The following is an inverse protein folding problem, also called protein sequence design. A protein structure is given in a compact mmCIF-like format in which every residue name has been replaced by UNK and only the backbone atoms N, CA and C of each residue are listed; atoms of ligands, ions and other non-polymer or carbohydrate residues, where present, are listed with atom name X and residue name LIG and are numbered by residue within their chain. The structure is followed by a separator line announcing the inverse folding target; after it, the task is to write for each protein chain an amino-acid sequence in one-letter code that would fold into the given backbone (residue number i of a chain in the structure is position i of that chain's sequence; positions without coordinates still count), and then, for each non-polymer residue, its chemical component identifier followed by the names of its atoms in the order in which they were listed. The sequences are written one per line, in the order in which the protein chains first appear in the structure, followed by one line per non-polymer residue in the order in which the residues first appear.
data_IF_424374598132
#
_entry.id   IF_424374598132
#
_cell.length_a   1.000
_cell.length_b   1.000
_cell.length_c   1.000
_cell.angle_alpha   90.00
_cell.angle_beta   90.00
_cell.angle_gamma   90.00
#
_symmetry.space_group_name_H-M   'P 1'
#
loop_
_entity.id
_entity.type
_entity.pdbx_description
1 polymer ?
#
# COMPACT_ATOMS: atom_id res chain seq x y z
N UNK A 1 3.76 -9.24 24.53
CA UNK A 1 4.63 -9.41 23.44
C UNK A 1 4.24 -7.89 22.24
N UNK A 2 4.94 -7.70 21.98
CA UNK A 2 5.19 -6.54 20.78
C UNK A 2 4.97 -7.36 19.68
N UNK A 3 3.85 -7.20 18.79
CA UNK A 3 3.98 -7.41 17.36
C UNK A 3 4.21 -6.53 15.76
N UNK A 4 5.55 -6.70 15.34
CA UNK A 4 5.68 -6.42 14.29
C UNK A 4 4.51 -5.80 13.26
N UNK A 5 4.17 -4.53 12.96
CA UNK A 5 3.16 -4.57 11.88
C UNK A 5 4.01 -4.45 10.40
N UNK A 6 4.13 -5.12 9.39
CA UNK A 6 4.46 -5.23 8.35
C UNK A 6 3.83 -3.60 6.94
N UNK A 7 4.19 -2.54 6.72
CA UNK A 7 3.94 -1.62 5.72
C UNK A 7 3.82 -2.06 4.46
N UNK A 8 3.52 -1.95 3.31
CA UNK A 8 3.96 -1.69 2.15
C UNK A 8 3.59 -0.43 1.57
N UNK A 9 4.62 -0.16 0.85
CA UNK A 9 4.35 1.03 0.46
C UNK A 9 4.55 0.85 -1.39
N UNK A 10 4.28 0.79 -2.21
CA UNK A 10 3.76 0.61 -3.76
C UNK A 10 3.48 2.21 -4.60
N UNK A 11 4.62 2.40 -5.61
CA UNK A 11 4.66 3.52 -6.29
C UNK A 11 5.62 3.43 -6.50
N UNK A 12 5.27 3.45 -8.08
CA UNK A 12 6.71 4.05 -9.17
C UNK A 12 7.72 5.34 -9.36
N UNK A 13 7.13 5.59 -8.56
CA UNK A 13 8.38 7.48 -8.60
C UNK A 13 9.28 7.08 -6.99
N UNK A 14 10.28 7.17 -6.75
CA UNK A 14 10.95 7.32 -6.15
C UNK A 14 10.76 8.20 -5.07
N UNK A 15 10.28 9.22 -5.42
CA UNK A 15 10.24 10.29 -4.29
C UNK A 15 9.11 10.42 -3.44
N UNK A 16 7.94 10.15 -4.18
CA UNK A 16 6.47 9.45 -3.51
C UNK A 16 6.87 9.00 -2.43
N UNK A 17 7.61 7.28 -2.77
CA UNK A 17 7.58 6.25 -2.14
C UNK A 17 8.47 6.64 -0.98
N UNK A 18 9.34 7.32 -1.04
CA UNK A 18 10.23 8.09 0.18
C UNK A 18 9.48 8.80 1.30
N UNK A 19 8.58 9.98 0.34
CA UNK A 19 7.82 10.86 1.31
C UNK A 19 6.80 9.91 2.08
N UNK A 20 6.12 9.05 1.81
CA UNK A 20 5.18 8.18 2.34
C UNK A 20 6.14 7.28 3.47
N UNK A 21 7.21 7.18 3.21
CA UNK A 21 7.92 5.97 4.64
C UNK A 21 8.24 6.89 5.55
N UNK A 22 8.79 8.63 5.16
CA UNK A 22 9.21 8.96 6.03
C UNK A 22 8.09 9.82 7.08
N UNK A 23 6.55 10.07 6.60
CA UNK A 23 6.00 10.11 6.98
C UNK A 23 5.42 9.31 8.14
N UNK A 24 5.37 7.86 7.77
CA UNK A 24 5.15 6.73 8.41
C UNK A 24 5.65 6.90 9.66
N UNK A 25 7.34 6.18 8.93
CA UNK A 25 8.20 6.64 10.09
C UNK A 25 8.07 7.40 11.14
N UNK A 26 7.82 9.07 10.89
CA UNK A 26 7.52 9.63 11.49
C UNK A 26 5.98 9.43 13.15
N UNK A 27 5.16 8.75 12.08
CA UNK A 27 3.90 8.74 13.27
C UNK A 27 4.26 7.55 13.77
N UNK A 28 4.85 6.57 13.46
CA UNK A 28 5.00 5.11 13.79
C UNK A 28 5.99 5.56 15.38
N UNK A 29 7.17 6.17 14.87
CA UNK A 29 8.32 6.69 15.96
C UNK A 29 7.37 7.40 17.26
N UNK A 30 6.31 8.55 17.07
CA UNK A 30 5.79 9.23 17.75
C UNK A 30 5.04 8.44 18.85
N UNK A 31 3.96 7.53 18.03
CA UNK A 31 3.18 6.80 18.85
C UNK A 31 3.73 5.51 19.38
N UNK A 32 5.38 5.07 19.41
CA UNK A 32 5.72 3.85 20.04
C UNK A 32 5.33 2.88 19.11
N UNK A 33 5.38 2.95 17.53
CA UNK A 33 4.36 1.13 17.03
C UNK A 33 5.79 0.52 16.46
N UNK A 34 5.57 -0.69 16.45
CA UNK A 34 6.69 -1.63 16.19
C UNK A 34 6.25 -1.84 14.48
N UNK A 35 6.86 -1.00 13.53
CA UNK A 35 6.30 -1.12 12.29
C UNK A 35 8.17 -1.48 11.49
N UNK A 36 8.10 -2.30 10.51
CA UNK A 36 8.77 -2.60 9.07
C UNK A 36 8.10 -2.06 8.07
N UNK A 37 8.51 -1.18 6.89
CA UNK A 37 8.15 -0.46 5.98
C UNK A 37 8.86 -1.09 4.83
N UNK A 38 8.47 -1.58 3.85
CA UNK A 38 8.84 -1.63 2.25
C UNK A 38 8.42 -1.37 1.48
N UNK A 39 9.30 -1.04 0.53
CA UNK A 39 9.07 0.13 -0.76
C UNK A 39 8.95 -1.18 -1.80
N UNK A 40 8.01 -0.98 -2.89
CA UNK A 40 7.63 -1.39 -4.61
C UNK A 40 7.99 -0.70 -5.04
N UNK A 41 8.91 -0.69 -5.96
CA UNK A 41 8.72 0.29 -7.34
C UNK A 41 7.49 -0.49 -8.19
N UNK A 42 6.84 -1.27 -8.34
CA UNK A 42 5.87 -2.01 -9.14
C UNK A 42 4.70 -2.85 -8.59
N UNK A 43 3.84 -3.08 -9.12
CA UNK A 43 2.82 -3.58 -8.63
C UNK A 43 3.33 -5.21 -8.79
N UNK A 44 4.31 -5.41 -10.01
CA UNK A 44 4.95 -6.87 -9.96
C UNK A 44 5.81 -7.20 -9.46
N UNK A 45 6.34 -6.39 -8.89
CA UNK A 45 7.57 -6.87 -8.21
C UNK A 45 6.82 -6.93 -6.38
N UNK A 46 5.92 -5.91 -6.22
CA UNK A 46 4.98 -6.27 -5.03
C UNK A 46 4.36 -7.57 -4.70
N UNK A 47 3.79 -8.01 -5.67
CA UNK A 47 2.99 -9.27 -5.93
C UNK A 47 3.87 -10.32 -6.04
N UNK A 48 5.18 -10.81 -6.14
CA UNK A 48 6.24 -11.27 -6.18
C UNK A 48 6.78 -11.55 -5.14
N UNK A 49 6.76 -10.47 -3.84
CA UNK A 49 6.82 -10.78 -2.73
C UNK A 49 5.95 -11.56 -1.92
N UNK A 50 6.38 -12.01 -0.68
CA UNK A 50 4.91 -12.53 0.06
C UNK A 50 3.82 -11.37 0.74
N UNK A 51 3.04 -11.45 0.13
CA UNK A 51 1.92 -10.47 0.25
C UNK A 51 1.40 -10.71 1.08
N UNK A 52 1.60 -11.61 1.99
CA UNK A 52 0.63 -12.20 3.29
C UNK A 52 0.82 -12.11 4.57
N UNK A 53 2.08 -11.54 4.71
CA UNK A 53 2.24 -10.49 5.57
C UNK A 53 2.31 -9.15 6.00
N UNK A 54 1.74 -8.63 5.39
CA UNK A 54 1.42 -7.29 5.00
C UNK A 54 0.02 -6.60 6.07
N UNK A 55 -0.13 -6.18 6.29
CA UNK A 55 -0.92 -5.52 7.40
C UNK A 55 -2.10 -4.49 6.80
N UNK A 56 -1.03 -3.38 6.19
CA UNK A 56 -1.67 -2.17 5.54
C UNK A 56 -0.73 -1.97 3.98
N UNK A 57 -1.33 -1.71 2.55
CA UNK A 57 -0.25 -1.67 1.88
C UNK A 57 -0.88 0.55 1.54
N UNK A 58 0.17 0.89 1.20
CA UNK A 58 -0.29 2.28 0.70
C UNK A 58 -0.21 2.16 -1.12
N UNK A 59 -0.95 2.23 -1.62
CA UNK A 59 -0.98 2.08 -3.45
C UNK A 59 -1.42 2.89 -3.89
N UNK A 60 -0.29 3.78 -4.79
CA UNK A 60 -0.68 4.53 -6.03
C UNK A 60 -1.13 3.43 -7.29
N UNK A 61 -2.44 3.99 -7.48
CA UNK A 61 -3.12 3.89 -8.94
C UNK A 61 -2.86 3.83 -10.07
N UNK A 62 -1.80 5.09 -10.39
CA UNK A 62 -1.10 4.75 -11.45
C UNK A 62 0.28 4.91 -11.54
N UNK A 63 0.61 3.54 -12.17
CA UNK A 63 1.80 3.22 -12.05
C UNK A 63 1.93 2.65 -13.22
N UNK A 64 3.45 2.60 -14.11
CA UNK A 64 4.07 1.89 -15.45
C UNK A 64 3.37 0.87 -14.84
N UNK A 65 3.09 -0.62 -16.56
CA UNK A 65 2.85 -1.88 -16.14
C UNK A 65 1.42 -1.77 -15.74
N UNK A 66 1.25 -2.82 -14.92
CA UNK A 66 0.06 -2.91 -13.52
C UNK A 66 -0.27 -1.79 -12.84
N UNK A 67 -1.54 -1.38 -12.98
CA UNK A 67 -1.60 -0.04 -11.93
C UNK A 67 -2.41 -0.86 -10.72
N UNK A 68 -2.50 0.39 -10.25
CA UNK A 68 -2.44 -0.06 -8.76
C UNK A 68 -3.80 -0.57 -8.40
N UNK A 69 -4.75 -0.35 -9.27
CA UNK A 69 -6.31 -1.34 -8.91
C UNK A 69 -6.22 -2.55 -9.39
N UNK A 70 -5.46 -3.11 -10.39
CA UNK A 70 -5.27 -4.25 -10.52
C UNK A 70 -4.25 -5.01 -9.46
N UNK A 71 -3.45 -4.08 -9.36
CA UNK A 71 -3.00 -4.96 -8.11
C UNK A 71 -3.41 -5.25 -7.18
N UNK A 72 -4.17 -4.37 -6.63
CA UNK A 72 -5.01 -4.13 -5.45
C UNK A 72 -5.85 -5.74 -5.08
N UNK A 73 -6.89 -5.90 -6.25
CA UNK A 73 -7.66 -6.95 -6.54
C UNK A 73 -7.04 -8.45 -6.57
N UNK A 74 -5.49 -8.45 -6.88
CA UNK A 74 -5.00 -9.78 -6.96
C UNK A 74 -4.54 -9.87 -5.52
N UNK A 75 -3.95 -8.78 -5.26
CA UNK A 75 -3.47 -8.68 -3.46
C UNK A 75 -4.63 -9.11 -2.43
N UNK A 76 -5.74 -8.53 -2.60
CA UNK A 76 -7.06 -8.84 -2.42
C UNK A 76 -7.27 -10.81 -2.53
N UNK A 77 -7.34 -11.38 -3.14
CA UNK A 77 -7.60 -12.73 -3.36
C UNK A 77 -6.46 -13.26 -3.02
N UNK A 78 -5.36 -12.90 -3.05
CA UNK A 78 -4.01 -13.86 -2.29
C UNK A 78 -4.12 -13.16 -0.14
N UNK A 79 -4.57 -12.20 0.03
CA UNK A 79 -4.62 -11.62 1.08
C UNK A 79 -5.95 -11.00 1.44
N UNK A 80 -6.94 -11.45 2.17
CA UNK A 80 -8.21 -11.01 2.26
C UNK A 80 -8.20 -9.99 3.34
N UNK A 81 -7.40 -10.20 4.34
CA UNK A 81 -7.53 -8.91 5.49
C UNK A 81 -6.69 -7.88 5.47
N UNK A 82 -5.91 -7.45 4.21
CA UNK A 82 -5.30 -6.74 4.14
C UNK A 82 -5.78 -5.04 3.86
N UNK A 83 -5.57 -4.29 4.15
CA UNK A 83 -6.09 -3.03 4.56
C UNK A 83 -4.88 -1.99 3.46
N UNK A 84 -5.95 -1.23 2.03
CA UNK A 84 -5.21 -0.50 1.42
C UNK A 84 -5.46 0.83 1.41
N UNK A 85 -4.74 1.77 1.14
CA UNK A 85 -4.50 2.70 1.12
C UNK A 85 -4.37 3.39 -0.29
N UNK A 86 -5.22 4.26 -1.27
CA UNK A 86 -5.29 3.95 -2.50
C UNK A 86 -4.45 5.36 -2.60
N UNK A 87 -3.54 6.05 -3.45
CA UNK A 87 -3.15 7.18 -3.30
C UNK A 87 -3.47 7.71 -5.28
N UNK A 88 -4.41 8.74 -5.47
CA UNK A 88 -4.68 9.24 -6.32
C UNK A 88 -5.27 10.60 -6.22
N UNK A 89 -4.82 11.31 -7.24
CA UNK A 89 -5.90 12.74 -7.46
C UNK A 89 -6.85 12.73 -8.27
N UNK A 90 -7.38 11.36 -8.71
CA UNK A 90 -7.76 11.27 -10.17
C UNK A 90 -9.50 10.75 -9.37
N UNK A 91 -10.43 11.23 -9.55
CA UNK A 91 -12.03 10.61 -8.83
C UNK A 91 -12.54 9.42 -10.20
N UNK A 92 -11.28 8.94 -11.25
CA UNK A 92 -12.03 8.05 -11.89
C UNK A 92 -12.28 6.78 -11.06
N UNK A 93 -11.37 6.37 -10.10
CA UNK A 93 -11.59 5.57 -9.80
C UNK A 93 -11.84 5.06 -8.16
N UNK A 94 -12.34 6.19 -7.75
CA UNK A 94 -12.74 6.07 -6.34
C UNK A 94 -14.21 4.97 -6.47
N UNK A 95 -15.44 4.85 -7.35
CA UNK A 95 -16.27 4.27 -7.05
C UNK A 95 -16.18 2.28 -6.90
N UNK A 96 -14.84 2.09 -8.09
CA UNK A 96 -14.09 0.83 -8.22
C UNK A 96 -13.02 0.77 -7.04
N UNK A 97 -12.76 1.39 -6.10
CA UNK A 97 -11.95 1.32 -4.76
C UNK A 97 -13.25 1.42 -4.02
N UNK A 98 -13.70 1.96 -3.84
CA UNK A 98 -14.90 1.92 -2.79
C UNK A 98 -15.71 0.35 -2.82
N UNK A 99 -16.07 -0.26 -4.08
CA UNK A 99 -16.13 -1.32 -3.98
C UNK A 99 -15.60 -2.47 -3.51
N UNK A 100 -14.39 -2.26 -3.53
CA UNK A 100 -13.86 -3.07 -3.25
C UNK A 100 -13.86 -3.18 -1.22
N UNK A 101 -13.72 -2.26 -0.70
CA UNK A 101 -14.48 -1.92 0.68
C UNK A 101 -13.34 -2.08 1.81
N UNK A 102 -12.05 -1.37 1.34
CA UNK A 102 -10.84 -1.82 2.08
C UNK A 102 -9.58 -0.38 1.92
N UNK A 103 -10.62 0.79 1.37
CA UNK A 103 -9.79 1.83 0.84
C UNK A 103 -9.70 3.00 2.11
N UNK A 104 -8.71 3.58 1.70
CA UNK A 104 -8.99 5.35 2.37
C UNK A 104 -7.98 6.03 1.27
N UNK A 105 -8.57 6.48 0.57
CA UNK A 105 -8.12 7.62 -0.24
C UNK A 105 -6.87 8.74 0.52
N UNK A 106 -6.05 9.12 -0.22
CA UNK A 106 -5.39 10.59 0.14
C UNK A 106 -5.21 11.45 -0.68
#
# INVERSE_FOLDING_TARGET
MNQEIKIAVCDDLAEDRENITRLLSEYTDKNNLYVKIEEFSSGEAFLSSDTSVYSLVFMDIFMSGMNGMETAKKLISRNSRVQIVFGSTSTEFAAEAFDLRRFITW
#
